data_IF_936128242096
#
_entry.id   IF_936128242096
#
_cell.length_a   1.000
_cell.length_b   1.000
_cell.length_c   1.000
_cell.angle_alpha   90.00
_cell.angle_beta   90.00
_cell.angle_gamma   90.00
#
_symmetry.space_group_name_H-M   'P 1'
#
loop_
_entity.id
_entity.type
_entity.pdbx_description
1 polymer ?
#
# COMPACT_ATOMS: atom_id res chain seq x y z
N UNK A 1 -32.51 -17.11 0.13
CA UNK A 1 -31.68 -15.94 0.61
C UNK A 1 -32.68 -15.32 1.36
N UNK A 2 -32.90 -15.73 2.58
CA UNK A 2 -34.05 -15.42 3.49
C UNK A 2 -33.84 -13.96 4.51
N UNK A 3 -34.94 -13.24 4.47
CA UNK A 3 -35.27 -12.00 4.79
C UNK A 3 -34.49 -11.60 6.37
N UNK A 4 -34.58 -12.96 7.08
CA UNK A 4 -33.64 -12.89 8.18
C UNK A 4 -31.66 -12.37 8.24
N UNK A 5 -31.77 -13.02 7.13
CA UNK A 5 -29.82 -13.33 6.80
C UNK A 5 -29.65 -11.59 6.61
N UNK A 6 -30.22 -10.59 5.32
CA UNK A 6 -30.69 -9.71 5.30
C UNK A 6 -30.49 -8.67 6.20
N UNK A 7 -31.27 -8.79 7.46
CA UNK A 7 -31.22 -8.38 8.56
C UNK A 7 -30.01 -8.05 9.56
N UNK A 8 -29.89 -9.63 9.95
CA UNK A 8 -28.71 -9.93 10.58
C UNK A 8 -27.59 -8.89 10.04
N UNK A 9 -27.32 -9.47 8.73
CA UNK A 9 -25.94 -8.65 8.14
C UNK A 9 -26.24 -7.06 8.38
N UNK A 10 -27.25 -6.35 7.82
CA UNK A 10 -27.29 -4.98 7.96
C UNK A 10 -26.90 -4.63 9.48
N UNK A 11 -27.46 -5.56 10.79
CA UNK A 11 -27.29 -5.24 11.80
C UNK A 11 -25.40 -5.43 12.14
N UNK A 12 -24.94 -6.32 11.70
CA UNK A 12 -23.68 -6.62 11.76
C UNK A 12 -22.50 -5.40 10.92
N UNK A 13 -23.36 -5.04 9.07
CA UNK A 13 -22.45 -3.66 8.86
C UNK A 13 -22.36 -2.56 9.81
N UNK A 14 -23.73 -2.33 10.40
CA UNK A 14 -24.09 -0.89 11.38
C UNK A 14 -22.74 -1.26 12.01
N UNK A 15 -22.89 -1.95 13.06
CA UNK A 15 -21.56 -2.31 14.38
C UNK A 15 -20.56 -2.45 13.94
N UNK A 16 -20.44 -2.79 12.77
CA UNK A 16 -18.40 -2.58 12.71
C UNK A 16 -18.40 -1.14 12.08
N UNK A 17 -18.90 -0.63 11.75
CA UNK A 17 -19.03 0.49 11.31
C UNK A 17 -18.55 1.85 12.52
N UNK A 18 -19.71 1.39 13.57
CA UNK A 18 -19.37 2.13 14.55
C UNK A 18 -18.07 1.76 15.50
N UNK A 19 -17.52 0.27 15.04
CA UNK A 19 -16.27 -0.36 16.29
C UNK A 19 -15.14 0.33 15.32
N UNK A 20 -15.22 0.29 13.69
CA UNK A 20 -14.47 0.65 13.52
C UNK A 20 -14.29 2.50 13.54
N UNK A 21 -15.13 3.07 13.18
CA UNK A 21 -14.93 4.33 13.66
C UNK A 21 -14.37 4.77 15.22
N UNK A 22 -14.19 3.73 16.29
CA UNK A 22 -13.70 4.00 17.55
C UNK A 22 -12.23 3.53 17.56
N UNK A 23 -12.32 2.66 16.13
CA UNK A 23 -11.16 1.76 16.87
C UNK A 23 -9.88 2.92 15.92
N UNK A 24 -10.47 4.08 14.46
CA UNK A 24 -9.88 5.07 13.90
C UNK A 24 -9.84 6.15 14.74
N UNK A 25 -10.48 6.13 15.81
CA UNK A 25 -10.16 7.74 16.75
C UNK A 25 -9.19 6.97 17.93
N UNK A 26 -9.14 5.85 18.08
CA UNK A 26 -8.07 5.73 19.22
C UNK A 26 -6.87 5.35 18.22
N UNK A 27 -6.35 4.87 17.05
CA UNK A 27 -5.40 5.15 16.31
C UNK A 27 -4.95 6.32 16.52
N UNK A 28 -5.34 7.09 15.82
CA UNK A 28 -5.33 8.54 15.81
C UNK A 28 -4.91 9.11 16.93
N UNK A 29 -5.55 8.89 18.21
CA UNK A 29 -4.65 9.51 19.44
C UNK A 29 -3.56 8.78 19.77
N UNK A 30 -3.59 7.50 19.25
CA UNK A 30 -2.24 6.58 19.89
C UNK A 30 -1.07 7.29 18.65
N UNK A 31 -1.27 7.41 17.37
CA UNK A 31 -0.43 7.55 16.39
C UNK A 31 0.11 9.83 16.74
N UNK A 32 -0.83 10.27 17.58
CA UNK A 32 -0.29 11.62 17.78
C UNK A 32 0.50 11.89 19.07
N UNK A 33 0.38 10.54 19.82
CA UNK A 33 1.46 10.56 20.91
C UNK A 33 2.26 10.28 20.63
N UNK A 34 2.42 8.88 19.87
CA UNK A 34 3.69 8.29 19.62
C UNK A 34 4.57 9.23 18.76
N UNK A 35 3.94 10.15 18.24
CA UNK A 35 4.62 11.10 16.72
C UNK A 35 5.40 11.95 18.05
N UNK A 36 4.78 12.88 19.13
CA UNK A 36 5.15 13.69 20.05
C UNK A 36 6.45 12.93 20.79
N UNK A 37 5.94 11.66 21.08
CA UNK A 37 7.63 10.89 21.54
C UNK A 37 8.70 10.65 20.89
N UNK A 38 8.29 11.06 19.63
CA UNK A 38 9.26 10.69 18.69
C UNK A 38 10.31 9.32 18.67
N UNK A 39 9.40 8.02 19.26
CA UNK A 39 10.36 7.24 19.93
C UNK A 39 8.94 5.84 19.24
N UNK A 40 9.50 4.95 18.75
CA UNK A 40 8.38 3.81 18.80
C UNK A 40 7.99 3.40 20.08
N UNK A 41 6.33 2.40 20.44
CA UNK A 41 6.00 2.00 21.61
C UNK A 41 5.51 1.10 21.12
N UNK A 42 5.60 0.13 22.10
CA UNK A 42 4.89 -1.42 21.89
C UNK A 42 4.31 -1.74 23.74
N UNK A 43 3.27 -2.34 23.87
CA UNK A 43 2.64 -2.16 24.89
C UNK A 43 1.76 -3.99 24.59
N UNK A 44 2.05 -4.67 25.25
CA UNK A 44 1.20 -6.14 24.98
C UNK A 44 1.77 -6.31 23.48
N UNK A 45 0.63 -6.92 22.65
CA UNK A 45 0.06 -7.11 21.09
C UNK A 45 0.21 -5.83 20.21
N UNK A 46 0.71 -5.03 20.94
CA UNK A 46 0.19 -3.35 19.97
C UNK A 46 1.55 -2.65 20.06
N UNK A 47 2.07 -2.72 18.86
CA UNK A 47 3.15 -1.71 18.15
C UNK A 47 3.02 -0.61 17.66
N UNK A 48 3.27 0.52 17.89
CA UNK A 48 2.73 1.74 17.39
C UNK A 48 4.42 2.09 16.73
N UNK A 49 4.84 2.12 15.58
CA UNK A 49 5.97 2.84 15.27
C UNK A 49 6.52 3.97 14.62
N UNK A 50 7.40 4.58 15.06
CA UNK A 50 7.82 6.10 14.60
C UNK A 50 8.86 6.14 14.37
N UNK A 51 8.51 6.87 12.56
CA UNK A 51 9.11 6.90 11.23
C UNK A 51 9.94 8.30 11.29
N UNK A 52 11.18 8.54 11.63
CA UNK A 52 11.50 10.19 11.12
C UNK A 52 11.58 10.59 9.87
N UNK A 53 10.70 10.04 9.00
CA UNK A 53 11.30 9.94 7.60
C UNK A 53 12.28 9.09 6.89
N UNK A 54 11.86 8.96 5.73
CA UNK A 54 13.19 8.94 4.72
C UNK A 54 13.91 10.15 4.19
N UNK A 55 15.23 10.13 4.41
CA UNK A 55 15.88 10.94 3.65
C UNK A 55 16.33 10.37 2.26
N UNK A 56 15.81 11.74 1.54
CA UNK A 56 15.99 11.25 0.19
C UNK A 56 16.98 12.19 -0.60
N UNK A 57 18.29 11.44 -0.92
CA UNK A 57 19.28 12.19 -1.27
C UNK A 57 19.36 12.50 -2.91
N UNK A 58 19.64 13.63 -2.91
CA UNK A 58 19.77 13.99 -4.95
C UNK A 58 21.48 13.87 -5.01
N UNK A 59 21.04 12.00 -5.30
CA UNK A 59 22.58 11.64 -6.21
C UNK A 59 22.56 12.06 -7.80
N UNK A 60 21.35 12.45 -8.47
CA UNK A 60 21.95 13.11 -9.81
C UNK A 60 21.98 14.53 -9.79
N UNK A 61 21.72 15.57 -9.08
CA UNK A 61 22.36 16.40 -8.78
C UNK A 61 23.99 16.57 -8.13
N UNK A 62 24.66 15.65 -7.43
CA UNK A 62 25.82 15.57 -6.72
C UNK A 62 26.94 15.00 -7.87
N UNK A 63 26.09 14.09 -8.51
CA UNK A 63 26.63 13.04 -9.61
C UNK A 63 27.03 13.94 -11.21
N UNK A 64 25.97 14.87 -11.10
CA UNK A 64 26.35 15.51 -12.19
C UNK A 64 28.17 16.38 -12.60
N UNK A 65 28.69 16.60 -10.55
CA UNK A 65 30.00 17.06 -10.76
C UNK A 65 31.02 16.21 -10.84
N UNK A 66 30.99 14.73 -11.41
CA UNK A 66 31.49 13.94 -11.41
C UNK A 66 32.16 14.08 -13.09
N UNK A 67 33.44 12.76 -13.14
CA UNK A 67 34.15 13.15 -14.66
C UNK A 67 33.19 12.15 -15.44
N UNK A 68 33.41 12.06 -16.85
CA UNK A 68 32.53 11.88 -17.76
C UNK A 68 32.65 10.12 -18.02
N UNK A 69 34.00 10.04 -17.91
CA UNK A 69 34.65 8.19 -17.35
C UNK A 69 33.74 7.82 -16.51
N UNK A 70 33.61 8.43 -15.25
CA UNK A 70 33.05 7.66 -14.34
C UNK A 70 31.06 7.78 -14.21
N UNK A 71 31.00 9.00 -15.01
CA UNK A 71 29.31 8.63 -15.49
C UNK A 71 28.97 7.60 -16.65
N UNK A 72 30.14 7.35 -17.35
CA UNK A 72 30.13 6.58 -18.46
C UNK A 72 30.14 4.87 -17.80
N UNK A 73 30.99 4.59 -17.22
CA UNK A 73 31.21 3.50 -16.53
C UNK A 73 29.90 2.79 -15.39
N UNK A 74 29.29 3.42 -14.96
CA UNK A 74 27.94 3.41 -14.23
C UNK A 74 26.70 3.72 -15.07
N UNK A 75 26.79 4.21 -16.03
CA UNK A 75 25.74 4.25 -17.75
C UNK A 75 25.03 2.50 -17.74
N UNK A 76 23.67 1.97 -17.66
CA UNK A 76 23.23 0.89 -18.01
C UNK A 76 22.04 1.14 -19.18
N UNK A 77 21.96 0.87 -20.01
CA UNK A 77 20.21 0.67 -20.55
C UNK A 77 19.68 -0.55 -20.59
N UNK A 78 18.83 -0.45 -19.67
CA UNK A 78 17.66 -1.23 -19.46
C UNK A 78 16.48 -1.42 -20.53
N UNK A 79 16.68 -2.53 -21.07
CA UNK A 79 15.11 -2.89 -22.19
C UNK A 79 14.47 -3.34 -21.33
N UNK A 80 13.17 -2.80 -21.02
CA UNK A 80 11.94 -3.44 -20.20
C UNK A 80 10.67 -3.61 -22.13
N UNK A 81 10.76 -5.17 -21.96
CA UNK A 81 9.61 -5.47 -22.89
C UNK A 81 8.08 -5.24 -22.36
N UNK A 82 7.18 -4.75 -22.92
CA UNK A 82 5.59 -4.91 -22.28
C UNK A 82 4.81 -5.83 -23.02
N UNK A 83 4.95 -7.07 -22.16
CA UNK A 83 4.56 -8.57 -23.12
C UNK A 83 2.89 -8.63 -23.61
N UNK A 84 2.31 -7.86 -23.00
CA UNK A 84 0.73 -7.36 -22.79
C UNK A 84 0.79 -6.64 -24.59
N UNK A 85 1.39 -5.59 -24.70
CA UNK A 85 1.33 -4.99 -25.96
C UNK A 85 1.82 -5.72 -27.04
N UNK A 86 2.83 -6.29 -26.88
CA UNK A 86 3.58 -7.70 -27.72
C UNK A 86 2.13 -8.26 -27.97
N UNK A 87 1.36 -9.22 -27.12
CA UNK A 87 0.57 -10.32 -27.10
C UNK A 87 -0.57 -9.21 -28.09
N UNK A 88 -1.16 -8.26 -27.88
CA UNK A 88 -2.27 -7.48 -28.00
C UNK A 88 -1.56 -7.26 -29.84
N UNK A 89 -0.53 -6.52 -29.89
CA UNK A 89 -0.36 -6.11 -31.26
C UNK A 89 -0.35 -7.45 -32.31
N UNK A 90 0.06 -8.77 -31.79
CA UNK A 90 0.36 -10.15 -32.31
C UNK A 90 0.04 -10.49 -32.75
N UNK A 91 -1.73 -9.95 -32.01
CA UNK A 91 -3.40 -11.07 -32.03
C UNK A 91 -3.21 -12.11 -31.34
N UNK A 92 -2.26 -12.42 -30.20
CA UNK A 92 -2.62 -13.45 -29.78
C UNK A 92 -2.96 -13.54 -27.87
N UNK A 93 -3.90 -14.18 -28.09
CA UNK A 93 -4.79 -14.02 -26.60
C UNK A 93 -3.81 -15.09 -25.57
N UNK A 94 -3.40 -14.54 -24.13
CA UNK A 94 -2.87 -14.87 -23.33
C UNK A 94 -3.94 -16.12 -22.44
N UNK A 95 -3.51 -17.22 -22.21
CA UNK A 95 -4.06 -18.01 -21.30
C UNK A 95 -4.34 -17.47 -19.85
N UNK A 96 -5.38 -17.77 -19.05
CA UNK A 96 -5.95 -16.94 -17.52
C UNK A 96 -5.01 -18.08 -16.84
N UNK A 97 -3.40 -17.44 -16.54
CA UNK A 97 -2.80 -17.79 -15.89
C UNK A 97 -3.35 -18.54 -14.38
N UNK A 98 -3.65 -17.44 -13.67
CA UNK A 98 -4.62 -17.57 -12.52
C UNK A 98 -5.90 -17.13 -12.42
N UNK A 99 -6.66 -17.43 -11.56
CA UNK A 99 -7.64 -16.60 -11.18
C UNK A 99 -7.57 -17.07 -9.60
N UNK A 100 -7.70 -15.57 -8.50
CA UNK A 100 -7.42 -15.61 -7.27
C UNK A 100 -9.20 -15.51 -6.57
N UNK A 101 -9.49 -16.69 -6.09
CA UNK A 101 -11.24 -16.86 -5.13
C UNK A 101 -11.84 -16.12 -4.68
N UNK A 102 -13.18 -15.58 -5.32
CA UNK A 102 -13.95 -14.55 -4.95
C UNK A 102 -13.68 -14.10 -3.39
N UNK A 103 -13.31 -12.85 -3.22
CA UNK A 103 -13.40 -11.75 -1.69
C UNK A 103 -14.69 -10.64 -1.51
N UNK A 104 -14.74 -10.21 0.00
CA UNK A 104 -15.41 -9.73 0.32
C UNK A 104 -14.28 -8.29 1.03
N UNK A 105 -14.74 -6.73 0.50
CA UNK A 105 -14.30 -6.39 1.12
C UNK A 105 -14.78 -5.12 1.82
N UNK A 106 -14.90 -4.88 3.13
CA UNK A 106 -15.52 -3.72 3.56
C UNK A 106 -14.93 -2.36 3.56
N UNK A 107 -15.69 -1.32 2.89
CA UNK A 107 -15.46 -0.09 3.10
C UNK A 107 -16.57 0.89 3.29
N UNK A 108 -16.10 2.03 4.13
CA UNK A 108 -16.99 2.77 3.79
C UNK A 108 -17.57 3.80 2.83
N UNK A 109 -18.71 3.74 2.48
CA UNK A 109 -19.43 4.64 1.08
C UNK A 109 -19.61 5.76 1.85
N UNK A 110 -18.92 7.04 1.49
CA UNK A 110 -19.42 8.23 1.87
C UNK A 110 -20.30 8.50 0.87
#
# INVERSE_FOLDING_TARGET
MNSVDIVELTQEMLEWRELKTQLDDLEARIKMKVLRLQKTQTVADVRASYSGGRKTYDYEGAGQAASPEIITAHTKTVTTVDWRKVCRDAGIEAPVASKSDPGVTLKWVK
#
